data_IF_727238243089
#
_entry.id   IF_727238243089
#
_cell.length_a   1.000
_cell.length_b   1.000
_cell.length_c   1.000
_cell.angle_alpha   90.00
_cell.angle_beta   90.00
_cell.angle_gamma   90.00
#
_symmetry.space_group_name_H-M   'P 1'
#
loop_
_entity.id
_entity.type
_entity.pdbx_description
1 polymer ?
#
# COMPACT_ATOMS: atom_id res chain seq x y z
N UNK A 1 -31.31 -67.31 43.05
CA UNK A 1 -30.86 -67.49 42.10
C UNK A 1 -30.99 -66.29 41.60
N UNK A 2 -30.04 -66.30 40.64
CA UNK A 2 -29.37 -64.71 39.60
C UNK A 2 -30.09 -63.63 40.09
N UNK A 3 -28.91 -62.62 40.21
CA UNK A 3 -29.17 -61.26 39.83
C UNK A 3 -28.69 -60.47 38.91
N UNK A 4 -29.30 -59.67 38.35
CA UNK A 4 -29.81 -58.92 37.16
C UNK A 4 -29.42 -57.40 37.64
N UNK A 5 -28.06 -57.13 37.76
CA UNK A 5 -27.32 -55.88 37.29
C UNK A 5 -27.34 -54.93 36.61
N UNK A 6 -28.52 -54.32 36.18
CA UNK A 6 -28.78 -53.61 34.96
C UNK A 6 -27.62 -52.17 35.29
N UNK A 7 -26.29 -51.95 34.47
CA UNK A 7 -26.00 -50.45 34.35
C UNK A 7 -26.24 -49.56 34.07
N UNK A 8 -26.86 -48.34 35.17
CA UNK A 8 -26.93 -47.21 35.42
C UNK A 8 -25.97 -46.31 34.87
N UNK A 9 -25.28 -46.44 34.18
CA UNK A 9 -23.89 -45.29 33.22
C UNK A 9 -23.87 -45.49 31.78
N UNK A 10 -25.29 -45.45 31.42
CA UNK A 10 -24.78 -44.31 29.64
C UNK A 10 -26.29 -43.95 29.28
N UNK A 11 -26.47 -43.21 29.63
CA UNK A 11 -27.82 -42.28 29.10
C UNK A 11 -27.77 -40.58 29.66
N UNK A 12 -26.79 -39.91 29.09
CA UNK A 12 -26.84 -38.41 29.45
C UNK A 12 -25.25 -37.54 28.45
N UNK A 13 -24.99 -38.60 27.81
CA UNK A 13 -23.98 -37.62 26.62
C UNK A 13 -23.91 -38.02 25.28
N UNK A 14 -25.23 -37.85 25.04
CA UNK A 14 -25.88 -37.84 23.14
C UNK A 14 -26.72 -36.75 23.39
N UNK A 15 -26.82 -35.47 23.66
CA UNK A 15 -27.44 -34.80 23.34
C UNK A 15 -27.13 -32.61 22.65
N UNK A 16 -25.53 -33.37 23.15
CA UNK A 16 -24.64 -31.99 23.00
C UNK A 16 -23.82 -31.52 21.88
N UNK A 17 -23.74 -32.68 21.26
CA UNK A 17 -22.00 -32.98 20.17
C UNK A 17 -22.71 -32.17 18.44
N UNK A 18 -23.97 -32.15 18.43
CA UNK A 18 -24.08 -31.73 16.60
C UNK A 18 -24.56 -30.29 16.56
N UNK A 19 -23.96 -29.48 17.56
CA UNK A 19 -24.59 -28.08 17.33
C UNK A 19 -23.36 -27.27 16.79
N UNK A 20 -22.20 -27.58 17.07
CA UNK A 20 -20.49 -27.12 16.43
C UNK A 20 -20.48 -26.66 14.58
N UNK A 21 -21.08 -27.21 13.94
CA UNK A 21 -20.49 -27.01 12.56
C UNK A 21 -20.72 -25.82 11.81
N UNK A 22 -21.40 -25.21 12.32
CA UNK A 22 -22.32 -24.11 11.45
C UNK A 22 -20.91 -22.90 11.58
N UNK A 23 -19.66 -22.70 12.67
CA UNK A 23 -19.41 -21.40 12.77
C UNK A 23 -17.81 -21.42 11.47
N UNK A 24 -17.22 -22.31 10.46
CA UNK A 24 -16.67 -22.01 9.65
C UNK A 24 -17.14 -21.44 8.08
N UNK A 25 -18.00 -20.43 8.25
CA UNK A 25 -18.37 -19.75 7.12
C UNK A 25 -17.69 -18.58 7.21
N UNK A 26 -16.42 -18.49 7.15
CA UNK A 26 -15.79 -17.40 6.42
C UNK A 26 -15.47 -17.24 5.23
N UNK A 27 -16.40 -16.23 4.38
CA UNK A 27 -16.47 -16.40 2.74
C UNK A 27 -14.83 -15.43 2.88
N UNK A 28 -14.19 -16.86 1.53
CA UNK A 28 -12.70 -16.02 1.50
C UNK A 28 -12.69 -14.84 0.76
N UNK A 29 -12.35 -13.65 1.06
CA UNK A 29 -12.13 -11.95 0.25
C UNK A 29 -12.63 -12.38 -1.37
N UNK A 30 -13.31 -11.60 -1.52
CA UNK A 30 -12.77 -11.63 -3.34
C UNK A 30 -11.74 -10.75 -4.09
N UNK A 31 -10.63 -11.20 -4.35
CA UNK A 31 -9.60 -10.72 -5.43
C UNK A 31 -10.11 -9.49 -5.79
N UNK A 32 -11.05 -8.96 -6.15
CA UNK A 32 -11.47 -7.88 -7.05
C UNK A 32 -11.52 -6.68 -6.10
N UNK A 33 -11.89 -6.82 -4.65
CA UNK A 33 -11.69 -5.63 -3.98
C UNK A 33 -10.01 -5.34 -3.69
N UNK A 34 -9.58 -6.77 -3.41
CA UNK A 34 -7.61 -5.98 -2.97
C UNK A 34 -7.31 -5.97 -4.21
N UNK A 35 -7.68 -5.83 -5.02
CA UNK A 35 -7.22 -5.24 -6.92
C UNK A 35 -7.11 -4.28 -6.95
N UNK A 36 -8.88 -3.86 -6.28
CA UNK A 36 -9.41 -2.13 -6.09
C UNK A 36 -8.19 -1.71 -5.33
N UNK A 37 -8.49 -1.91 -3.66
CA UNK A 37 -7.09 -1.25 -3.13
C UNK A 37 -5.90 -0.96 -3.44
N UNK A 38 -5.72 -2.15 -4.13
CA UNK A 38 -3.80 -2.13 -4.70
C UNK A 38 -3.85 -0.54 -5.93
N UNK A 39 -5.01 -0.58 -6.89
CA UNK A 39 -5.28 0.15 -7.88
C UNK A 39 -5.20 1.35 -7.12
N UNK A 40 -6.46 1.97 -6.14
CA UNK A 40 -6.15 2.84 -5.47
C UNK A 40 -5.12 3.67 -4.84
N UNK A 41 -4.14 2.71 -4.09
CA UNK A 41 -3.11 2.94 -3.89
C UNK A 41 -2.29 3.60 -4.88
N UNK A 42 -1.90 3.08 -6.05
CA UNK A 42 -1.14 2.87 -6.97
C UNK A 42 -1.71 4.53 -7.16
N UNK A 43 -2.82 5.26 -7.74
CA UNK A 43 -3.11 6.19 -8.34
C UNK A 43 -2.66 7.33 -7.27
N UNK A 44 -2.81 7.11 -5.73
CA UNK A 44 -2.35 8.21 -4.75
C UNK A 44 -0.96 8.32 -4.72
N UNK A 45 -0.59 7.40 -5.09
CA UNK A 45 1.57 7.82 -4.95
C UNK A 45 1.47 8.45 -6.32
N UNK A 46 1.09 8.20 -7.78
CA UNK A 46 0.90 8.81 -9.05
C UNK A 46 1.05 10.45 -8.86
N UNK A 47 0.17 10.72 -7.56
CA UNK A 47 -0.13 12.37 -7.47
C UNK A 47 0.90 12.68 -5.99
N UNK A 48 1.52 11.77 -5.75
CA UNK A 48 2.98 11.92 -4.78
C UNK A 48 4.28 11.80 -6.02
N UNK A 49 4.10 11.13 -6.78
CA UNK A 49 5.26 11.32 -7.95
C UNK A 49 5.02 12.48 -8.52
N UNK A 50 3.62 13.00 -9.00
CA UNK A 50 3.53 14.63 -9.72
C UNK A 50 4.22 15.24 -8.34
N UNK A 51 3.90 15.18 -7.61
CA UNK A 51 4.47 16.34 -6.09
C UNK A 51 6.17 16.31 -6.16
N UNK A 52 6.49 14.87 -6.56
CA UNK A 52 7.90 14.66 -6.49
C UNK A 52 8.73 15.34 -7.31
N UNK A 53 8.09 15.50 -8.52
CA UNK A 53 8.58 16.24 -10.12
C UNK A 53 8.33 17.79 -9.60
N UNK A 54 7.27 18.56 -9.11
CA UNK A 54 7.48 19.87 -8.44
C UNK A 54 8.07 20.19 -7.71
N UNK A 55 8.45 19.26 -6.63
CA UNK A 55 9.57 19.73 -5.48
C UNK A 55 11.15 19.78 -6.59
N UNK A 56 11.08 18.68 -6.65
CA UNK A 56 12.58 18.47 -7.47
C UNK A 56 12.95 19.61 -8.33
N UNK A 57 11.58 20.13 -9.51
CA UNK A 57 12.28 21.55 -10.56
C UNK A 57 12.59 22.56 -9.16
N UNK A 58 11.79 22.61 -8.10
CA UNK A 58 12.05 24.13 -6.96
C UNK A 58 13.21 23.99 -5.91
N UNK A 59 13.79 22.60 -6.08
CA UNK A 59 15.45 22.14 -5.28
C UNK A 59 16.13 22.47 -6.32
N UNK A 60 15.96 22.27 -7.62
CA UNK A 60 17.16 22.69 -8.84
C UNK A 60 17.33 24.06 -8.99
N UNK A 61 16.23 25.53 -8.62
CA UNK A 61 16.48 26.55 -8.85
C UNK A 61 16.87 26.88 -8.16
N UNK A 62 17.14 26.71 -6.46
CA UNK A 62 17.42 26.93 -5.27
C UNK A 62 18.72 26.44 -5.87
N UNK A 63 19.48 25.36 -6.10
CA UNK A 63 20.60 25.05 -6.43
C UNK A 63 21.30 25.98 -7.41
N UNK A 64 21.09 26.78 -8.22
CA UNK A 64 21.70 27.15 -8.64
C UNK A 64 22.70 28.39 -8.15
N UNK A 65 22.13 28.83 -7.02
CA UNK A 65 22.74 30.05 -6.45
C UNK A 65 22.68 29.40 -5.19
N UNK A 66 23.42 28.61 -4.78
CA UNK A 66 22.91 28.04 -3.44
C UNK A 66 24.47 27.76 -3.10
N UNK A 67 24.85 27.76 -1.71
CA UNK A 67 26.39 27.68 -1.55
C UNK A 67 26.42 25.79 -1.93
N UNK A 68 27.66 25.85 -1.99
CA UNK A 68 28.67 24.18 -2.20
C UNK A 68 27.62 22.77 -1.51
N UNK A 69 27.88 23.77 0.65
CA UNK A 69 27.02 22.91 1.26
C UNK A 69 25.40 22.52 1.03
N UNK A 70 24.95 23.95 0.27
CA UNK A 70 23.26 23.33 0.11
C UNK A 70 23.17 22.60 -0.60
N UNK A 71 24.25 22.77 -2.02
CA UNK A 71 23.89 22.22 -3.29
C UNK A 71 24.45 20.59 -2.98
N UNK A 72 25.03 20.13 -2.06
CA UNK A 72 25.22 18.85 -1.84
C UNK A 72 23.48 18.50 -0.79
N UNK A 73 23.53 19.19 0.02
CA UNK A 73 21.98 18.77 0.45
C UNK A 73 20.54 18.81 -0.32
N UNK A 74 20.92 19.20 -1.32
CA UNK A 74 19.82 19.21 -2.50
C UNK A 74 20.21 18.45 -3.41
N UNK A 75 20.83 17.65 -3.74
CA UNK A 75 21.60 16.25 -4.12
C UNK A 75 20.97 15.31 -3.61
N UNK A 76 21.01 15.35 -2.37
CA UNK A 76 20.87 14.10 -1.49
C UNK A 76 19.22 13.80 -1.47
N UNK A 77 18.24 15.46 -1.52
CA UNK A 77 17.14 15.29 -1.20
C UNK A 77 16.55 15.05 -2.55
N UNK A 78 16.90 15.35 -4.08
CA UNK A 78 16.90 14.81 -4.99
C UNK A 78 16.79 13.69 -5.19
N UNK A 79 17.90 12.80 -4.83
CA UNK A 79 18.10 11.32 -4.88
C UNK A 79 17.13 10.14 -4.18
N UNK A 80 16.77 11.30 -3.61
CA UNK A 80 15.34 10.51 -2.51
C UNK A 80 14.34 10.47 -3.35
N UNK A 81 13.99 11.35 -3.42
CA UNK A 81 12.67 11.83 -4.49
C UNK A 81 12.63 10.97 -5.89
N UNK A 82 13.98 11.07 -6.49
CA UNK A 82 13.89 9.75 -7.82
C UNK A 82 13.85 8.58 -7.27
N UNK A 83 14.69 8.39 -6.02
CA UNK A 83 14.28 6.54 -5.78
C UNK A 83 13.01 6.01 -5.00
N UNK A 84 12.23 7.16 -4.80
CA UNK A 84 10.36 7.10 -5.33
C UNK A 84 10.17 6.38 -6.09
N UNK A 85 10.45 7.56 -7.07
CA UNK A 85 9.70 7.73 -8.71
C UNK A 85 10.44 6.13 -8.87
N UNK A 86 11.39 5.70 -8.92
CA UNK A 86 12.36 4.66 -9.63
C UNK A 86 11.75 3.61 -8.89
N UNK A 87 11.11 3.29 -7.70
CA UNK A 87 10.53 2.52 -7.22
C UNK A 87 9.29 2.33 -7.53
N UNK A 88 8.36 3.17 -8.07
CA UNK A 88 7.42 3.34 -8.81
C UNK A 88 7.12 2.76 -10.09
N UNK A 89 8.21 2.77 -10.56
CA UNK A 89 8.93 2.89 -12.31
C UNK A 89 8.79 1.18 -12.16
N UNK A 90 9.79 0.73 -11.55
CA UNK A 90 10.16 -1.04 -11.71
C UNK A 90 8.32 -1.51 -11.13
N UNK A 91 8.16 -1.20 -9.85
CA UNK A 91 6.65 -1.77 -9.90
C UNK A 91 5.70 -2.09 -10.65
N UNK A 92 5.76 -0.91 -11.36
CA UNK A 92 4.52 -0.68 -12.66
C UNK A 92 5.01 -1.72 -14.20
N UNK A 93 6.01 -1.79 -14.14
CA UNK A 93 6.86 -2.64 -15.09
C UNK A 93 6.63 -4.57 -14.79
N UNK A 94 6.45 -4.26 -13.26
CA UNK A 94 6.33 -6.01 -12.49
C UNK A 94 4.79 -6.53 -12.67
N UNK A 95 3.64 -5.29 -12.10
CA UNK A 95 2.77 -5.49 -12.07
C UNK A 95 1.71 -6.05 -13.05
N UNK A 96 1.33 -7.14 -12.62
CA UNK A 96 0.14 -7.82 -13.30
C UNK A 96 -1.10 -7.40 -12.86
N UNK A 97 -2.08 -6.49 -13.55
CA UNK A 97 -3.06 -6.11 -12.97
C UNK A 97 -3.95 -7.57 -13.84
N UNK A 98 -4.49 -8.34 -14.58
CA UNK A 98 -4.42 -9.36 -14.80
C UNK A 98 -3.67 -11.05 -14.07
N UNK A 99 -4.88 -11.51 -13.54
CA UNK A 99 -4.19 -12.59 -12.96
C UNK A 99 -5.11 -14.19 -13.46
N UNK A 100 -4.60 -13.96 -15.12
CA UNK A 100 -5.18 -15.39 -15.84
C UNK A 100 -4.69 -16.74 -15.12
N UNK A 101 -5.47 -17.59 -15.35
CA UNK A 101 -4.46 -18.79 -14.51
C UNK A 101 -4.53 -18.92 -12.48
N UNK A 102 -4.60 -17.59 -12.08
CA UNK A 102 -4.98 -17.98 -10.36
C UNK A 102 -6.69 -18.26 -10.35
N UNK A 103 -6.59 -18.92 -9.18
CA UNK A 103 -7.64 -18.80 -8.47
C UNK A 103 -7.65 -18.19 -7.17
N UNK A 104 -9.26 -17.50 -7.23
CA UNK A 104 -9.50 -16.67 -5.59
C UNK A 104 -8.34 -16.28 -4.48
N UNK A 105 -7.88 -17.24 -3.83
CA UNK A 105 -7.01 -17.72 -3.25
C UNK A 105 -5.45 -16.98 -3.49
N UNK A 106 -4.90 -17.19 -4.55
CA UNK A 106 -3.84 -17.12 -5.14
C UNK A 106 -4.00 -15.86 -5.92
N UNK A 107 -4.62 -14.92 -6.27
CA UNK A 107 -4.69 -13.69 -6.52
C UNK A 107 -4.89 -12.97 -5.36
N UNK A 108 -5.99 -12.78 -4.22
CA UNK A 108 -5.59 -12.70 -2.87
C UNK A 108 -4.33 -12.77 -2.20
N UNK A 109 -3.70 -13.49 -2.25
CA UNK A 109 -2.26 -13.52 -2.03
C UNK A 109 -0.78 -12.70 -2.73
N UNK A 110 -1.13 -12.39 -4.08
CA UNK A 110 -0.70 -12.01 -5.17
C UNK A 110 -0.59 -10.31 -4.72
N UNK A 111 -1.72 -10.17 -4.80
CA UNK A 111 -2.32 -8.52 -4.49
C UNK A 111 -2.29 -8.26 -3.47
N UNK A 112 -2.26 -8.71 -1.74
CA UNK A 112 -1.87 -8.53 -0.61
C UNK A 112 0.07 -8.47 -0.42
N UNK A 113 0.07 -9.27 -1.67
CA UNK A 113 1.72 -8.88 -1.78
C UNK A 113 2.21 -7.39 -2.59
N UNK A 114 1.61 -6.57 -3.51
CA UNK A 114 1.58 -5.93 -4.38
C UNK A 114 1.30 -4.69 -2.96
N UNK A 115 -0.22 -4.95 -2.30
CA UNK A 115 -0.23 -4.16 -1.37
C UNK A 115 1.04 -3.35 -0.59
N UNK A 116 1.83 -4.84 0.04
CA UNK A 116 2.46 -4.43 0.56
C UNK A 116 3.97 -3.88 0.00
N UNK A 117 3.94 -3.87 -1.17
CA UNK A 117 5.27 -3.31 -1.90
C UNK A 117 5.10 -1.44 -2.07
N UNK A 118 3.29 -1.46 -1.70
CA UNK A 118 3.36 -0.28 -2.32
C UNK A 118 3.12 1.12 -0.54
N UNK A 119 2.91 0.16 -0.10
CA UNK A 119 2.62 0.53 1.54
C UNK A 119 4.03 0.94 2.28
N UNK A 120 5.30 0.10 1.74
CA UNK A 120 6.44 0.65 1.57
C UNK A 120 7.38 1.90 0.98
N UNK A 121 6.53 1.68 -0.65
CA UNK A 121 6.75 3.22 -1.29
C UNK A 121 6.16 4.39 -0.86
N UNK A 122 4.76 4.35 -0.38
CA UNK A 122 4.22 5.41 0.10
C UNK A 122 5.41 6.08 1.55
N UNK A 123 5.97 5.00 2.14
CA UNK A 123 6.83 5.70 3.21
C UNK A 123 7.68 6.22 2.87
N UNK A 124 8.83 5.83 1.24
CA UNK A 124 9.64 6.73 0.66
C UNK A 124 9.40 7.73 0.44
N UNK A 125 7.88 8.05 -0.53
CA UNK A 125 7.20 8.73 -0.78
C UNK A 125 7.49 10.16 0.29
N UNK A 126 6.83 9.80 1.07
CA UNK A 126 6.35 10.90 2.95
C UNK A 126 7.58 11.15 3.16
N UNK A 127 9.11 9.97 3.10
CA UNK A 127 10.31 10.52 3.38
C UNK A 127 10.80 11.79 2.98
N UNK A 128 10.96 11.53 1.51
CA UNK A 128 11.28 12.18 0.65
C UNK A 128 10.63 13.50 0.65
N UNK A 129 9.39 13.55 0.33
CA UNK A 129 8.46 14.93 0.06
C UNK A 129 8.69 15.67 1.51
N UNK A 130 8.58 14.96 2.69
CA UNK A 130 8.74 16.01 4.01
C UNK A 130 10.21 16.98 4.07
N UNK A 131 10.99 15.98 3.30
CA UNK A 131 12.40 16.46 3.64
C UNK A 131 12.51 17.55 2.46
N UNK A 132 11.82 17.30 1.32
CA UNK A 132 12.12 18.58 0.44
C UNK A 132 11.30 19.66 0.68
N UNK A 133 10.40 19.53 1.00
CA UNK A 133 9.30 20.95 1.88
C UNK A 133 9.87 21.38 2.89
N UNK A 134 10.47 20.77 3.58
CA UNK A 134 10.97 21.09 4.75
C UNK A 134 12.57 22.20 4.39
N UNK A 135 13.02 21.73 3.90
CA UNK A 135 14.18 22.27 3.00
C UNK A 135 13.55 23.42 2.21
N UNK A 136 12.43 23.72 1.59
CA UNK A 136 12.47 24.74 0.77
C UNK A 136 11.69 25.71 1.67
N UNK A 137 10.94 25.17 2.92
CA UNK A 137 10.42 26.25 3.65
C UNK A 137 11.67 27.23 3.93
N UNK A 138 12.76 25.86 4.60
CA UNK A 138 13.65 26.84 5.64
C UNK A 138 14.31 27.56 4.46
N UNK A 139 14.83 27.48 3.43
CA UNK A 139 15.05 28.63 2.38
C UNK A 139 14.19 29.40 1.66
N UNK A 140 12.85 29.65 2.28
CA UNK A 140 12.14 30.31 1.98
C UNK A 140 11.24 30.34 0.61
N UNK A 141 11.05 29.13 0.15
CA UNK A 141 10.78 29.36 -0.97
C UNK A 141 9.41 28.16 -1.18
N UNK A 142 8.18 28.78 -1.16
CA UNK A 142 6.83 28.36 -1.02
C UNK A 142 6.47 27.27 -1.83
N UNK A 143 6.25 25.78 -0.97
CA UNK A 143 5.64 24.66 -1.43
C UNK A 143 4.26 24.78 -1.72
N UNK A 144 3.75 25.41 -1.80
CA UNK A 144 1.95 24.98 -2.19
C UNK A 144 2.09 25.09 -3.44
N UNK A 145 1.82 23.75 -3.93
CA UNK A 145 0.94 24.17 -5.34
C UNK A 145 -0.45 23.97 -5.27
N UNK A 146 -0.95 25.31 -6.14
CA UNK A 146 -2.29 25.49 -6.86
C UNK A 146 -2.69 24.11 -7.15
N UNK A 147 -3.25 23.09 -6.64
CA UNK A 147 -3.77 21.76 -7.42
C UNK A 147 -4.94 22.52 -8.10
N UNK A 148 -4.74 22.66 -9.34
CA UNK A 148 -5.71 22.81 -10.25
C UNK A 148 -6.40 21.73 -10.71
N UNK A 149 -7.09 20.71 -10.10
CA UNK A 149 -7.77 20.00 -10.49
C UNK A 149 -7.67 18.96 -11.54
N UNK A 150 -6.70 18.40 -11.97
CA UNK A 150 -6.65 17.52 -13.24
C UNK A 150 -8.17 16.43 -12.75
N UNK A 151 -9.26 16.26 -13.55
CA UNK A 151 -9.94 15.42 -13.41
C UNK A 151 -9.90 14.83 -14.30
N UNK A 152 -9.27 13.58 -13.73
CA UNK A 152 -9.68 12.16 -14.59
C UNK A 152 -10.75 11.67 -14.33
N UNK A 153 -12.18 12.43 -15.07
CA UNK A 153 -13.37 11.56 -15.85
C UNK A 153 -13.39 12.33 -16.90
N UNK A 154 -12.47 11.05 -17.92
CA UNK A 154 -12.89 10.35 -19.32
C UNK A 154 -11.93 9.93 -19.56
N UNK A 155 -12.56 8.26 -19.42
CA UNK A 155 -12.05 7.47 -20.95
C UNK A 155 -12.77 6.11 -20.59
#
# INVERSE_FOLDING_TARGET
MNRIKINIQLGIATFLSSLLLLAACSSEPDYKVIRQDVVELHDKLMADGETAIHLKMKLDTVAITGSQESKTQITELITKLNAADESMMDWMQDFKADVEGMNNAQAVAYFNGEKVKLVKMDSLYKVALSGAEAYLKKVGVDTHSNQDGHDHSTH
#
